data_IF_923606066266
#
_entry.id   IF_923606066266
#
_cell.length_a   1.000
_cell.length_b   1.000
_cell.length_c   1.000
_cell.angle_alpha   90.00
_cell.angle_beta   90.00
_cell.angle_gamma   90.00
#
_symmetry.space_group_name_H-M   'P 1'
#
loop_
_entity.id
_entity.type
_entity.pdbx_description
1 polymer ?
#
# COMPACT_ATOMS: atom_id res chain seq x y z
N UNK A 1 -1.58 -20.01 17.48
CA UNK A 1 -1.96 -18.96 18.80
C UNK A 1 -3.06 -18.21 18.61
N UNK A 2 -3.74 -17.89 19.47
CA UNK A 2 -4.55 -16.64 19.50
C UNK A 2 -3.75 -15.64 18.72
N UNK A 3 -4.51 -15.03 18.12
CA UNK A 3 -3.98 -13.74 17.20
C UNK A 3 -4.08 -12.25 18.31
N UNK A 4 -4.15 -12.83 19.48
CA UNK A 4 -4.13 -11.35 20.75
C UNK A 4 -2.71 -10.49 21.28
N UNK A 5 -1.55 -10.37 20.46
CA UNK A 5 -0.55 -10.03 19.96
C UNK A 5 -0.67 -9.28 18.76
N UNK A 6 -1.39 -9.74 18.05
CA UNK A 6 -1.17 -8.99 16.90
C UNK A 6 -2.35 -7.81 16.64
N UNK A 7 -1.64 -6.94 16.37
CA UNK A 7 -2.29 -5.49 15.29
C UNK A 7 -2.56 -5.25 14.25
N UNK A 8 -3.46 -5.04 13.40
CA UNK A 8 -3.61 -5.01 11.94
C UNK A 8 -4.10 -3.54 12.01
N UNK A 9 -3.62 -2.54 11.18
CA UNK A 9 -3.70 -1.25 10.73
C UNK A 9 -4.25 -1.25 9.02
N UNK A 10 -5.07 -0.06 8.87
CA UNK A 10 -5.14 0.22 7.04
C UNK A 10 -5.19 1.81 7.25
N UNK A 11 -4.75 2.33 6.50
CA UNK A 11 -4.75 3.58 5.80
C UNK A 11 -6.10 4.26 5.55
N UNK A 12 -7.13 3.35 5.00
CA UNK A 12 -8.24 3.38 4.37
C UNK A 12 -9.15 3.22 5.75
N UNK A 13 -10.55 3.91 5.55
CA UNK A 13 -11.69 3.46 6.87
C UNK A 13 -11.84 2.42 6.35
N UNK A 14 -12.75 1.70 7.28
CA UNK A 14 -13.56 0.37 7.51
C UNK A 14 -14.95 0.00 5.94
N UNK A 15 -15.27 0.82 5.94
CA UNK A 15 -16.28 1.19 4.73
C UNK A 15 -15.53 1.46 3.41
N UNK A 16 -14.49 1.93 3.45
CA UNK A 16 -14.07 2.35 1.88
C UNK A 16 -13.37 0.80 1.68
N UNK A 17 -12.62 0.26 2.40
CA UNK A 17 -12.16 -1.02 2.33
C UNK A 17 -13.21 -1.92 2.18
N UNK A 18 -14.12 -2.11 2.36
CA UNK A 18 -15.59 -2.97 2.47
C UNK A 18 -16.45 -2.68 0.63
N UNK A 19 -16.35 -1.32 0.67
CA UNK A 19 -17.00 -1.24 -0.69
C UNK A 19 -15.61 -1.37 -1.87
N UNK A 20 -14.50 -1.03 -1.37
CA UNK A 20 -13.35 -1.80 -2.87
C UNK A 20 -13.51 -2.88 -2.51
N UNK A 21 -13.30 -3.60 -1.67
CA UNK A 21 -12.86 -5.37 -1.77
C UNK A 21 -13.97 -5.95 -1.63
N UNK A 22 -15.06 -6.03 -0.62
CA UNK A 22 -16.70 -6.68 -0.76
C UNK A 22 -16.25 -7.85 0.18
N UNK A 23 -17.13 -8.61 0.35
CA UNK A 23 -17.42 -9.85 0.97
C UNK A 23 -16.08 -10.38 1.54
N UNK A 24 -14.88 -10.55 0.97
CA UNK A 24 -13.96 -11.06 0.94
C UNK A 24 -12.70 -10.53 2.18
N UNK A 25 -12.88 -9.35 1.88
CA UNK A 25 -12.38 -8.11 3.04
C UNK A 25 -13.23 -8.35 4.50
N UNK A 26 -14.60 -8.43 4.39
CA UNK A 26 -15.32 -8.60 5.45
C UNK A 26 -14.98 -9.63 6.72
N UNK A 27 -15.15 -11.02 5.56
CA UNK A 27 -14.55 -12.17 6.19
C UNK A 27 -13.59 -12.14 6.47
N UNK A 28 -12.19 -11.57 6.27
CA UNK A 28 -10.76 -11.60 7.09
C UNK A 28 -10.77 -10.84 7.62
N UNK A 29 -11.54 -9.27 8.10
CA UNK A 29 -11.29 -8.43 9.21
C UNK A 29 -12.75 -9.32 10.16
N UNK A 30 -13.51 -10.13 10.29
CA UNK A 30 -14.34 -10.40 11.46
C UNK A 30 -13.13 -11.96 11.69
N UNK A 31 -12.45 -12.48 10.23
CA UNK A 31 -11.36 -13.43 11.00
C UNK A 31 -10.53 -12.82 12.11
N UNK A 32 -9.85 -11.83 11.86
CA UNK A 32 -9.04 -11.08 12.68
C UNK A 32 -9.84 -10.84 14.27
N UNK A 33 -10.97 -10.01 14.15
CA UNK A 33 -11.40 -9.77 15.05
C UNK A 33 -11.61 -11.20 16.33
N UNK A 34 -12.13 -12.36 15.53
CA UNK A 34 -12.08 -13.71 16.37
C UNK A 34 -11.02 -14.12 17.00
N UNK A 35 -10.14 -13.72 16.08
CA UNK A 35 -8.49 -14.07 16.96
C UNK A 35 -8.28 -13.13 18.03
N UNK A 36 -8.71 -11.80 18.26
CA UNK A 36 -8.48 -11.20 18.90
C UNK A 36 -7.74 -10.10 19.15
N UNK A 37 -7.39 -10.22 17.30
CA UNK A 37 -6.07 -9.06 16.85
C UNK A 37 -6.99 -7.84 17.23
N UNK A 38 -5.86 -6.54 17.48
CA UNK A 38 -6.29 -5.43 17.54
C UNK A 38 -5.87 -5.27 15.95
N UNK A 39 -7.97 -4.56 15.11
CA UNK A 39 -7.93 -3.69 14.16
C UNK A 39 -8.27 -2.21 14.08
N UNK A 40 -7.39 -1.55 13.57
CA UNK A 40 -7.18 0.07 13.53
C UNK A 40 -7.61 0.38 11.90
N UNK A 41 -8.52 0.99 12.17
CA UNK A 41 -8.89 1.51 10.35
C UNK A 41 -8.46 2.98 10.24
N UNK A 42 -8.63 3.98 9.09
CA UNK A 42 -8.30 4.96 9.04
C UNK A 42 -6.85 5.68 9.89
N UNK A 43 -6.24 5.30 10.11
CA UNK A 43 -4.62 4.76 10.93
C UNK A 43 -3.53 5.27 9.87
N UNK A 44 -3.32 7.04 9.59
CA UNK A 44 -1.94 7.08 8.76
C UNK A 44 -0.72 7.07 9.18
N UNK A 45 -0.10 6.38 8.66
CA UNK A 45 1.20 5.99 9.07
C UNK A 45 2.32 6.91 9.89
N UNK A 46 2.20 8.32 9.62
CA UNK A 46 2.65 9.49 10.44
C UNK A 46 1.90 9.43 11.94
N UNK A 47 0.88 9.27 12.44
CA UNK A 47 0.10 8.94 13.47
C UNK A 47 0.69 7.53 14.27
N UNK A 48 1.60 7.23 13.16
CA UNK A 48 1.73 6.06 14.60
C UNK A 48 3.00 5.57 15.77
N UNK A 49 3.49 7.59 16.17
CA UNK A 49 4.32 7.37 17.33
C UNK A 49 3.15 8.13 18.56
N UNK A 50 2.19 8.54 18.04
CA UNK A 50 0.98 8.94 18.98
C UNK A 50 0.06 7.98 19.48
N UNK A 51 -0.27 7.02 18.46
CA UNK A 51 -1.61 6.20 18.28
C UNK A 51 -0.31 4.66 19.62
N UNK A 52 0.67 4.46 19.50
CA UNK A 52 1.30 3.26 20.04
C UNK A 52 2.44 3.75 20.75
N UNK A 53 2.96 3.47 21.97
CA UNK A 53 3.78 3.21 22.85
C UNK A 53 5.34 2.89 21.85
N UNK A 54 6.34 3.78 21.99
CA UNK A 54 7.52 3.64 21.41
C UNK A 54 8.10 1.92 22.70
N UNK A 55 8.92 0.91 21.80
CA UNK A 55 8.85 -0.11 21.99
C UNK A 55 8.08 -1.41 22.57
N UNK A 56 7.19 -0.99 21.70
CA UNK A 56 5.52 -1.91 22.14
C UNK A 56 5.80 -2.87 21.07
N UNK A 57 6.44 -3.00 19.73
CA UNK A 57 5.92 -4.32 18.72
C UNK A 57 7.69 -4.97 18.56
N UNK A 58 7.88 -6.00 18.89
CA UNK A 58 8.57 -7.01 17.97
C UNK A 58 8.77 -7.14 16.70
N UNK A 59 7.69 -6.91 15.56
CA UNK A 59 7.54 -6.64 14.26
C UNK A 59 6.18 -5.83 14.06
N UNK A 60 6.51 -4.93 12.83
CA UNK A 60 5.99 -4.26 12.32
C UNK A 60 5.65 -4.71 11.01
N UNK A 61 4.63 -4.94 10.05
CA UNK A 61 4.57 -5.56 8.66
C UNK A 61 3.91 -4.39 8.14
N UNK A 62 4.12 -3.60 6.68
CA UNK A 62 3.33 -2.82 5.82
C UNK A 62 3.98 -3.81 4.22
N UNK A 63 1.90 -3.26 4.19
CA UNK A 63 1.39 -3.47 2.96
C UNK A 63 1.27 -2.87 1.56
N UNK A 64 1.45 -2.39 0.80
CA UNK A 64 1.35 -0.73 0.20
C UNK A 64 0.46 -1.18 -0.68
N UNK A 65 -0.74 -0.62 -0.55
CA UNK A 65 -1.83 -0.32 -1.79
C UNK A 65 -1.43 0.11 -2.42
N UNK A 66 -0.71 -0.17 -3.74
CA UNK A 66 0.20 0.35 -4.46
C UNK A 66 -1.52 0.48 -5.23
N UNK A 67 -1.54 2.11 -5.64
CA UNK A 67 -2.50 2.52 -6.95
C UNK A 67 -2.28 1.70 -8.14
N UNK A 68 -3.09 0.96 -8.43
CA UNK A 68 -2.85 0.43 -9.95
C UNK A 68 -3.47 1.61 -10.80
N UNK A 69 -2.87 2.43 -11.34
CA UNK A 69 -3.35 3.34 -11.97
C UNK A 69 -5.15 3.15 -13.00
N UNK A 70 -6.11 3.88 -13.01
CA UNK A 70 -7.16 3.02 -13.42
C UNK A 70 -7.14 2.73 -15.00
N UNK A 71 -6.18 2.93 -15.67
CA UNK A 71 -6.54 3.02 -16.90
C UNK A 71 -5.67 1.53 -17.66
N UNK A 72 -5.45 0.19 -17.24
CA UNK A 72 -4.94 -0.76 -17.60
C UNK A 72 -5.85 -1.85 -17.01
N UNK A 73 -7.22 -1.57 -17.54
CA UNK A 73 -8.37 -2.50 -18.22
C UNK A 73 -7.91 -3.61 -19.65
N UNK A 74 -7.66 -4.84 -19.05
CA UNK A 74 -7.23 -5.59 -20.30
C UNK A 74 -8.08 -5.25 -21.39
N UNK A 75 -7.60 -5.23 -22.57
CA UNK A 75 -8.67 -4.99 -23.52
C UNK A 75 -9.74 -6.45 -23.31
N UNK A 76 -10.61 -6.05 -22.81
CA UNK A 76 -11.80 -7.51 -23.45
C UNK A 76 -11.84 -7.38 -24.69
N UNK A 77 -11.61 -7.88 -25.73
CA UNK A 77 -12.00 -8.16 -27.48
C UNK A 77 -13.68 -8.18 -27.11
N UNK A 78 -14.14 -7.10 -27.58
CA UNK A 78 -15.76 -6.31 -28.29
C UNK A 78 -15.75 -5.39 -28.93
N UNK A 79 -15.20 -5.08 -30.14
CA UNK A 79 -16.29 -4.22 -30.95
C UNK A 79 -17.19 -4.36 -30.82
N UNK A 80 -18.06 -2.98 -30.88
CA UNK A 80 -18.84 -2.52 -32.31
C UNK A 80 -18.43 -1.31 -32.81
N UNK A 81 -18.81 -1.29 -33.91
CA UNK A 81 -18.63 -0.65 -35.11
C UNK A 81 -19.44 0.84 -34.67
N UNK A 82 -19.23 1.98 -35.55
CA UNK A 82 -19.77 3.07 -35.68
C UNK A 82 -20.58 4.26 -34.90
N UNK A 83 -19.83 4.91 -35.30
CA UNK A 83 -20.28 6.65 -35.26
C UNK A 83 -18.94 7.64 -35.47
N UNK A 84 -19.30 8.46 -36.77
CA UNK A 84 -18.63 9.82 -36.99
C UNK A 84 -18.21 11.08 -35.81
N UNK A 85 -17.43 11.76 -36.50
CA UNK A 85 -17.17 12.77 -35.46
C UNK A 85 -18.12 14.06 -36.13
N UNK A 86 -18.78 15.01 -34.93
CA UNK A 86 -19.35 16.39 -35.06
C UNK A 86 -18.39 17.36 -34.31
N UNK A 87 -17.58 18.06 -34.66
CA UNK A 87 -16.68 19.63 -34.39
C UNK A 87 -17.64 20.42 -33.39
N UNK A 88 -17.26 20.37 -32.20
CA UNK A 88 -17.54 21.89 -31.80
C UNK A 88 -16.21 22.62 -31.10
N UNK A 89 -16.10 23.59 -31.50
CA UNK A 89 -14.19 23.99 -31.08
C UNK A 89 -15.23 25.41 -29.95
N UNK A 90 -15.10 24.96 -28.49
CA UNK A 90 -14.98 26.70 -27.87
C UNK A 90 -13.68 26.54 -27.06
N UNK A 91 -12.59 27.23 -26.83
CA UNK A 91 -11.11 27.29 -26.64
C UNK A 91 -11.61 27.98 -25.03
N UNK A 92 -11.53 27.39 -23.83
CA UNK A 92 -10.52 27.39 -22.75
C UNK A 92 -8.95 27.03 -22.74
N UNK A 93 -7.91 27.48 -22.15
CA UNK A 93 -6.80 27.05 -22.32
C UNK A 93 -7.24 25.73 -21.36
N UNK A 94 -6.87 24.63 -22.24
CA UNK A 94 -6.68 23.16 -21.91
C UNK A 94 -5.66 23.00 -20.61
N UNK A 95 -5.91 23.05 -19.54
CA UNK A 95 -4.35 22.73 -18.93
C UNK A 95 -3.76 21.37 -19.19
N UNK A 96 -2.89 21.57 -19.59
CA UNK A 96 -2.29 20.02 -20.01
C UNK A 96 -2.36 19.10 -19.43
N UNK A 97 -3.52 18.29 -19.86
CA UNK A 97 -3.35 16.44 -19.12
C UNK A 97 -1.62 15.87 -18.68
N UNK A 98 -1.60 15.75 -17.41
CA UNK A 98 -0.19 15.66 -16.83
C UNK A 98 0.21 14.10 -17.81
N UNK A 99 1.57 14.28 -18.56
CA UNK A 99 1.77 13.40 -19.41
C UNK A 99 1.83 12.13 -18.42
N UNK A 100 2.18 10.92 -19.08
CA UNK A 100 2.68 9.48 -18.36
C UNK A 100 3.45 9.40 -17.45
N UNK A 101 4.46 10.32 -17.57
CA UNK A 101 5.90 9.74 -17.10
C UNK A 101 5.60 11.32 -15.31
N UNK A 102 4.92 12.47 -15.35
CA UNK A 102 4.65 13.14 -14.72
C UNK A 102 3.65 12.55 -13.56
N UNK A 103 2.88 11.40 -14.18
CA UNK A 103 1.65 11.21 -13.14
C UNK A 103 2.77 9.84 -12.43
N UNK A 104 3.50 8.97 -12.69
CA UNK A 104 4.46 8.17 -12.59
C UNK A 104 5.59 8.45 -11.75
N UNK A 105 6.40 9.70 -12.11
CA UNK A 105 7.09 10.78 -11.28
C UNK A 105 6.40 10.77 -9.57
N UNK A 106 5.01 11.52 -9.54
CA UNK A 106 3.78 11.58 -8.50
C UNK A 106 4.12 10.65 -7.67
N UNK A 107 3.66 9.58 -8.36
CA UNK A 107 3.49 8.12 -7.79
C UNK A 107 4.81 7.79 -6.89
N UNK A 108 6.01 7.47 -7.55
CA UNK A 108 7.01 7.38 -7.05
C UNK A 108 7.52 8.28 -5.73
N UNK A 109 7.44 9.52 -5.77
CA UNK A 109 7.68 10.64 -4.79
C UNK A 109 6.52 10.27 -3.71
N UNK A 110 5.34 10.31 -3.77
CA UNK A 110 4.40 9.87 -2.74
C UNK A 110 4.76 8.58 -2.14
N UNK A 111 4.98 7.44 -2.73
CA UNK A 111 5.68 6.33 -2.20
C UNK A 111 6.77 6.37 -1.08
N UNK A 112 7.99 7.39 -1.91
CA UNK A 112 9.23 7.47 -1.21
C UNK A 112 8.81 8.34 -0.08
N UNK A 113 8.08 9.18 0.12
CA UNK A 113 7.51 10.03 1.46
C UNK A 113 6.54 8.92 2.33
N UNK A 114 5.65 8.05 1.95
CA UNK A 114 5.34 7.05 2.79
C UNK A 114 6.14 6.49 3.20
N UNK A 115 6.71 6.04 2.30
CA UNK A 115 8.01 4.72 3.15
C UNK A 115 8.64 5.61 3.95
N UNK A 116 9.57 6.60 3.87
CA UNK A 116 9.72 7.52 4.86
C UNK A 116 9.01 8.07 6.23
N UNK A 117 7.80 8.13 6.42
CA UNK A 117 7.20 8.07 7.51
C UNK A 117 6.73 6.41 7.99
N UNK A 118 6.99 5.40 6.97
CA UNK A 118 6.67 4.25 7.74
C UNK A 118 8.02 4.03 8.60
N UNK A 119 9.07 4.09 7.50
CA UNK A 119 10.65 3.83 8.75
C UNK A 119 10.63 4.57 10.52
N UNK A 120 10.10 5.81 9.99
CA UNK A 120 10.21 6.52 11.62
C UNK A 120 9.21 6.24 12.15
N UNK A 121 8.00 5.91 11.80
CA UNK A 121 7.38 5.25 12.71
C UNK A 121 7.29 3.95 13.06
N UNK A 122 8.08 3.01 12.40
CA UNK A 122 8.18 1.90 13.00
C UNK A 122 8.86 1.73 13.78
N UNK A 123 10.32 2.77 13.37
CA UNK A 123 11.64 2.53 14.39
C UNK A 123 11.37 2.84 15.64
N UNK A 124 10.17 3.95 15.79
CA UNK A 124 9.73 4.74 17.10
C UNK A 124 9.26 3.45 17.75
N UNK A 125 8.17 2.45 17.53
CA UNK A 125 7.18 1.51 17.97
C UNK A 125 7.94 0.09 18.54
N UNK A 126 9.05 -0.03 17.29
CA UNK A 126 9.64 -1.52 17.45
C UNK A 126 10.92 -1.23 19.18
N UNK A 127 10.82 -2.65 19.49
CA UNK A 127 12.01 -2.89 20.50
C UNK A 127 13.35 -2.87 19.72
N UNK A 128 14.04 -3.09 20.55
CA UNK A 128 15.50 -3.61 20.27
C UNK A 128 15.47 -4.90 19.38
N UNK A 129 16.12 -5.35 18.34
CA UNK A 129 15.98 -6.26 17.59
C UNK A 129 14.75 -6.29 16.80
N UNK A 130 14.00 -5.82 16.91
CA UNK A 130 12.57 -6.14 16.41
C UNK A 130 12.97 -5.80 15.28
N UNK A 131 11.76 -6.16 13.99
CA UNK A 131 12.23 -6.40 12.48
C UNK A 131 10.80 -5.16 12.04
N UNK A 132 11.17 -4.99 10.93
CA UNK A 132 9.82 -4.08 9.90
C UNK A 132 9.95 -4.70 8.42
N UNK A 133 9.01 -5.33 8.19
CA UNK A 133 8.80 -6.28 6.74
C UNK A 133 7.84 -5.26 6.13
N UNK A 134 8.17 -5.01 4.95
CA UNK A 134 7.71 -3.97 3.45
C UNK A 134 7.36 -4.92 2.69
N UNK A 135 6.06 -4.94 2.07
CA UNK A 135 5.87 -5.71 0.93
C UNK A 135 5.64 -4.39 -0.42
N UNK A 136 6.40 -4.95 -1.15
CA UNK A 136 6.38 -4.06 -2.41
C UNK A 136 5.96 -5.34 -4.11
N UNK A 137 5.35 -4.29 -4.74
CA UNK A 137 6.15 -5.24 -6.15
C UNK A 137 7.07 -4.42 -6.67
N UNK A 138 7.74 -5.56 -7.76
CA UNK A 138 8.70 -5.43 -8.58
C UNK A 138 9.63 -4.38 -9.25
N UNK A 139 8.12 -3.35 -9.59
CA UNK A 139 8.37 -2.27 -10.37
C UNK A 139 8.54 -0.85 -8.93
N UNK A 140 8.57 -0.84 -7.81
CA UNK A 140 8.15 0.13 -6.86
C UNK A 140 9.85 -0.70 -5.90
N UNK A 141 10.73 -1.59 -6.28
CA UNK A 141 11.59 -2.14 -5.18
C UNK A 141 13.22 -1.37 -5.14
N UNK A 142 12.46 -0.87 -6.27
CA UNK A 142 14.43 0.55 -6.73
C UNK A 142 13.83 1.40 -6.04
N UNK A 143 12.86 1.68 -5.41
CA UNK A 143 12.25 3.38 -5.31
C UNK A 143 13.24 3.74 -4.01
N UNK A 144 13.78 5.29 -4.37
CA UNK A 144 14.82 5.61 -3.34
C UNK A 144 14.04 6.25 -1.67
N UNK A 145 13.26 5.38 -1.51
CA UNK A 145 12.40 5.56 0.11
C UNK A 145 12.81 4.58 0.77
N UNK A 146 13.71 3.39 -0.04
CA UNK A 146 14.07 2.17 1.06
C UNK A 146 14.96 2.66 1.63
N UNK A 147 15.96 3.87 1.62
CA UNK A 147 16.71 4.29 1.69
C UNK A 147 17.09 4.95 2.75
N UNK A 148 15.55 5.44 3.13
CA UNK A 148 15.14 6.37 4.48
C UNK A 148 15.34 5.07 5.57
N UNK A 149 15.20 4.05 5.33
CA UNK A 149 15.61 3.24 6.44
C UNK A 149 16.35 3.20 7.72
N UNK A 150 17.65 3.36 6.75
CA UNK A 150 19.30 3.82 7.74
C UNK A 150 19.53 5.02 8.57
N UNK A 151 18.27 6.33 7.80
CA UNK A 151 18.43 7.65 8.76
C UNK A 151 17.93 7.23 9.85
N UNK A 152 16.68 5.94 10.19
CA UNK A 152 15.86 6.17 11.74
C UNK A 152 16.51 4.85 11.97
N UNK A 153 17.56 4.36 12.11
CA UNK A 153 18.67 3.26 12.47
C UNK A 153 18.17 2.46 12.02
N UNK A 154 17.40 2.02 10.94
CA UNK A 154 17.02 0.00 10.68
C UNK A 154 18.24 -0.25 9.66
N UNK A 155 18.47 -1.48 9.73
CA UNK A 155 19.16 -1.89 8.83
C UNK A 155 18.29 -3.05 7.73
N UNK A 156 18.94 -3.12 6.30
CA UNK A 156 18.25 -3.57 5.62
C UNK A 156 19.12 -5.06 5.64
N UNK A 157 17.90 -6.07 5.84
CA UNK A 157 18.42 -7.27 6.18
C UNK A 157 18.32 -8.39 5.32
N UNK A 158 16.71 -8.30 4.40
CA UNK A 158 17.06 -9.38 3.47
C UNK A 158 15.75 -8.50 2.07
N UNK A 159 16.20 -9.56 1.31
CA UNK A 159 15.16 -9.45 0.35
C UNK A 159 14.33 -10.78 -0.02
N UNK A 160 13.37 -10.77 0.37
CA UNK A 160 12.20 -12.11 -0.28
C UNK A 160 11.22 -12.64 -0.69
N UNK A 161 11.79 -12.91 -2.27
CA UNK A 161 10.66 -13.43 -3.51
C UNK A 161 9.44 -14.18 -3.02
N UNK A 162 7.84 -13.42 -3.44
CA UNK A 162 7.40 -14.43 -3.10
C UNK A 162 6.48 -15.12 -4.39
N UNK A 163 7.27 -14.50 -5.34
CA UNK A 163 6.84 -15.81 -6.59
C UNK A 163 6.64 -17.22 -6.88
N UNK A 164 7.63 -18.10 -6.27
CA UNK A 164 8.05 -18.71 -5.94
C UNK A 164 6.76 -19.72 -5.35
N UNK A 165 6.33 -19.16 -4.03
CA UNK A 165 5.37 -19.13 -2.98
C UNK A 165 3.95 -19.07 -3.65
N UNK A 166 3.65 -18.34 -4.75
CA UNK A 166 2.27 -17.92 -5.28
C UNK A 166 2.01 -19.30 -6.50
N UNK A 167 3.41 -19.34 -7.31
CA UNK A 167 3.09 -20.76 -7.85
C UNK A 167 2.65 -21.64 -7.41
N UNK A 168 3.40 -22.16 -6.13
CA UNK A 168 2.95 -23.75 -5.76
C UNK A 168 1.36 -23.53 -5.13
N UNK A 169 0.72 -22.29 -4.90
CA UNK A 169 -0.65 -22.47 -4.19
C UNK A 169 -1.72 -22.30 -4.98
N UNK A 170 -1.11 -21.70 -6.88
CA UNK A 170 -2.37 -21.39 -7.51
C UNK A 170 -1.96 -21.86 -9.02
N UNK A 171 -1.24 -22.65 -9.18
CA UNK A 171 -1.00 -23.51 -10.29
C UNK A 171 -0.89 -25.05 -9.44
#
# INVERSE_FOLDING_TARGET
GDGSGLTACSLETREALLERFGTHVSRRLADLEQQLCGVQHDLPVAEMPERFRPNSFDCVAFNFPIPISPGRAQPSAAAPDGAEPEQGSTGAPAEAAPSHSDHLRSTYAELSALLAEFFRGAAYVLRPGGECHVRLTDQHVTTRGLRSAEEFGLTFYRRVDFHEAFEKVYK
#
